data_IF_709431111791
#
_entry.id   IF_709431111791
#
_cell.length_a   1.000
_cell.length_b   1.000
_cell.length_c   1.000
_cell.angle_alpha   90.00
_cell.angle_beta   90.00
_cell.angle_gamma   90.00
#
_symmetry.space_group_name_H-M   'P 1'
#
loop_
_entity.id
_entity.type
_entity.pdbx_description
1 polymer ?
#
# COMPACT_ATOMS: atom_id res chain seq x y z
N UNK A 1 -55.04 -11.47 6.43
CA UNK A 1 -54.46 -11.22 5.57
C UNK A 1 -53.06 -10.65 6.68
N UNK A 2 -52.21 -11.45 6.73
CA UNK A 2 -50.88 -10.84 6.96
C UNK A 2 -50.14 -10.04 6.14
N UNK A 3 -49.72 -8.68 6.07
CA UNK A 3 -49.16 -7.62 5.68
C UNK A 3 -47.33 -7.91 6.18
N UNK A 4 -47.46 -8.82 4.98
CA UNK A 4 -45.73 -8.95 4.73
C UNK A 4 -44.51 -7.43 4.46
N UNK A 5 -44.38 -6.72 5.55
CA UNK A 5 -43.64 -5.83 5.20
C UNK A 5 -42.35 -6.67 4.93
N UNK A 6 -41.36 -5.65 3.66
CA UNK A 6 -39.87 -6.16 3.50
C UNK A 6 -38.91 -5.54 4.71
N UNK A 7 -38.80 -7.09 5.47
CA UNK A 7 -37.61 -6.05 6.24
C UNK A 7 -35.97 -5.92 6.45
N UNK A 8 -36.19 -5.16 5.21
CA UNK A 8 -35.02 -4.45 4.42
C UNK A 8 -34.57 -3.51 5.00
N UNK A 9 -34.92 -2.57 6.12
CA UNK A 9 -33.85 -1.55 6.54
C UNK A 9 -33.19 -1.06 7.62
N UNK A 10 -32.97 -2.12 8.15
CA UNK A 10 -31.93 -2.72 9.44
C UNK A 10 -30.69 -3.10 8.67
N UNK A 11 -29.81 -3.17 7.45
CA UNK A 11 -28.73 -3.31 7.42
C UNK A 11 -27.87 -2.86 6.72
N UNK A 12 -28.16 -1.60 7.04
CA UNK A 12 -26.88 -0.18 6.97
C UNK A 12 -25.51 0.10 7.52
N UNK A 13 -25.65 -0.78 8.65
CA UNK A 13 -24.72 -0.84 9.76
C UNK A 13 -23.25 -1.70 9.36
N UNK A 14 -24.06 -2.72 9.06
CA UNK A 14 -22.45 -3.72 8.74
C UNK A 14 -21.90 -2.95 6.62
N UNK A 15 -22.50 -2.79 6.45
CA UNK A 15 -22.06 -1.95 4.89
C UNK A 15 -21.03 -0.53 5.45
N UNK A 16 -21.16 0.42 6.45
CA UNK A 16 -20.86 1.54 6.93
C UNK A 16 -19.20 0.54 7.56
N UNK A 17 -19.51 -0.56 8.16
CA UNK A 17 -18.05 -1.17 8.79
C UNK A 17 -17.31 -1.23 7.77
N UNK A 18 -17.94 -2.54 6.84
CA UNK A 18 -16.77 -2.67 5.47
C UNK A 18 -16.11 -1.70 4.65
N UNK A 19 -16.77 -0.09 4.60
CA UNK A 19 -16.48 0.70 4.09
C UNK A 19 -15.59 1.39 4.78
N UNK A 20 -15.10 1.47 5.85
CA UNK A 20 -14.64 2.19 7.10
C UNK A 20 -13.33 1.29 7.13
N UNK A 21 -13.85 -0.27 7.59
CA UNK A 21 -12.26 -0.96 7.17
C UNK A 21 -11.93 -0.86 5.58
N UNK A 22 -11.94 -1.23 4.80
CA UNK A 22 -11.63 -0.86 3.62
C UNK A 22 -11.00 0.59 3.06
N UNK A 23 -11.53 1.29 3.17
CA UNK A 23 -11.06 3.12 3.75
C UNK A 23 -9.76 2.87 4.39
N UNK A 24 -9.47 2.35 5.22
CA UNK A 24 -8.68 2.07 6.12
C UNK A 24 -7.19 1.18 5.32
N UNK A 25 -7.66 0.14 4.54
CA UNK A 25 -6.88 -0.62 4.27
C UNK A 25 -6.02 0.02 3.20
N UNK A 26 -7.17 0.81 2.60
CA UNK A 26 -6.48 1.78 1.41
C UNK A 26 -4.99 2.90 1.96
N UNK A 27 -5.81 3.39 3.16
CA UNK A 27 -4.84 4.46 3.46
C UNK A 27 -3.69 3.56 3.67
N UNK A 28 -3.30 2.70 4.62
CA UNK A 28 -2.48 1.83 5.13
C UNK A 28 -1.40 1.44 4.28
N UNK A 29 -2.10 0.69 2.75
CA UNK A 29 -1.14 0.24 2.10
C UNK A 29 -0.51 1.63 1.09
N UNK A 30 -1.37 3.11 1.02
CA UNK A 30 -1.09 4.43 0.24
C UNK A 30 0.72 4.87 1.78
N UNK A 31 0.42 4.84 2.67
CA UNK A 31 1.26 4.72 3.62
C UNK A 31 2.13 4.53 3.60
N UNK A 32 2.34 2.30 3.37
CA UNK A 32 3.40 1.81 3.59
C UNK A 32 4.00 1.94 1.87
N UNK A 33 3.22 2.01 0.91
CA UNK A 33 3.76 2.35 -0.38
C UNK A 33 4.65 3.60 -0.02
N UNK A 34 4.59 4.77 0.55
CA UNK A 34 5.52 6.09 0.62
C UNK A 34 5.80 5.83 1.58
N UNK A 35 6.24 5.38 2.70
CA UNK A 35 7.13 4.83 3.44
C UNK A 35 8.48 3.83 2.86
N UNK A 36 7.84 3.27 2.13
CA UNK A 36 8.50 2.35 1.17
C UNK A 36 9.78 2.76 0.08
N UNK A 37 8.65 3.54 -0.35
CA UNK A 37 9.23 4.78 -1.68
C UNK A 37 10.75 5.83 -0.64
N UNK A 38 10.17 6.19 0.18
CA UNK A 38 10.91 7.29 1.25
C UNK A 38 12.38 6.25 1.31
N UNK A 39 12.16 5.04 1.78
CA UNK A 39 12.84 4.34 2.41
C UNK A 39 13.51 3.35 1.67
N UNK A 40 13.24 3.54 0.47
CA UNK A 40 14.06 3.01 -0.91
C UNK A 40 15.10 3.75 -1.56
N UNK A 41 14.33 5.45 -1.44
CA UNK A 41 15.24 6.64 -2.25
C UNK A 41 16.41 6.98 -1.89
N UNK A 42 16.44 6.70 -0.43
CA UNK A 42 18.20 6.73 0.38
C UNK A 42 19.04 5.62 -0.09
N UNK A 43 18.82 4.54 -1.45
CA UNK A 43 19.66 3.55 -1.51
C UNK A 43 19.49 3.90 -3.75
N UNK A 44 18.35 4.97 -3.70
CA UNK A 44 18.48 5.25 -5.12
C UNK A 44 19.33 5.96 -5.12
N UNK A 45 21.02 5.77 -5.87
CA UNK A 45 21.68 7.06 -6.05
C UNK A 45 22.18 7.03 -7.73
N UNK A 46 21.60 8.40 -8.13
CA UNK A 46 22.02 8.64 -9.37
C UNK A 46 22.65 8.69 -9.98
N UNK A 47 23.91 8.17 -11.13
CA UNK A 47 24.98 8.23 -11.31
C UNK A 47 25.12 9.83 -12.21
N UNK A 48 26.04 10.25 -12.48
CA UNK A 48 26.24 11.82 -13.32
C UNK A 48 25.81 11.43 -14.42
N UNK A 49 26.09 10.05 -15.45
CA UNK A 49 25.45 9.87 -16.12
C UNK A 49 23.79 9.48 -16.40
N UNK A 50 23.25 9.68 -15.58
CA UNK A 50 21.72 9.33 -15.82
C UNK A 50 21.20 7.75 -15.40
N UNK A 51 22.10 6.83 -15.01
CA UNK A 51 21.77 5.19 -15.34
C UNK A 51 21.72 5.54 -13.50
N UNK A 52 20.85 4.63 -13.23
CA UNK A 52 20.42 4.06 -12.08
C UNK A 52 21.04 3.05 -11.40
N UNK A 53 22.00 3.56 -10.19
CA UNK A 53 22.57 1.92 -9.23
C UNK A 53 22.12 2.36 -8.15
N UNK A 54 21.79 0.89 -7.52
CA UNK A 54 21.52 0.85 -6.46
C UNK A 54 22.47 0.53 -5.47
N UNK A 55 23.25 1.34 -4.61
CA UNK A 55 24.38 1.34 -4.29
C UNK A 55 23.97 0.68 -2.66
N UNK A 56 24.04 -0.19 -2.97
CA UNK A 56 24.03 -1.82 -1.98
C UNK A 56 25.31 -1.99 -1.28
N UNK A 57 25.79 -1.84 -0.35
CA UNK A 57 27.08 -1.93 0.27
C UNK A 57 27.51 -3.08 0.46
N UNK A 58 26.25 -4.10 0.41
CA UNK A 58 26.60 -5.77 0.95
C UNK A 58 25.99 -6.04 -0.38
N UNK A 59 26.24 -5.72 -1.76
CA UNK A 59 25.80 -6.70 -3.43
C UNK A 59 27.06 -5.96 -4.11
N UNK A 60 28.28 -5.88 -3.03
CA UNK A 60 29.61 -5.51 -4.33
C UNK A 60 30.54 -6.26 -4.27
N UNK A 61 30.41 -7.94 -3.67
CA UNK A 61 30.35 -8.93 -3.63
C UNK A 61 30.48 -9.77 -4.65
N UNK A 62 31.15 -9.97 -5.90
CA UNK A 62 31.15 -10.81 -6.90
C UNK A 62 30.76 -10.64 -8.40
N UNK A 63 31.36 -9.58 -8.59
CA UNK A 63 32.03 -9.08 -9.80
C UNK A 63 33.55 -8.94 -10.24
N UNK A 64 34.26 -9.67 -9.56
CA UNK A 64 35.41 -10.20 -10.47
C UNK A 64 35.74 -11.63 -10.30
N UNK A 65 35.26 -12.13 -11.40
CA UNK A 65 36.36 -12.77 -12.64
C UNK A 65 35.12 -13.24 -13.48
#
# INVERSE_FOLDING_TARGET
MKRNYPRTYRSRRPLKIAFTILLSLVIAAVVLTVSLFFGLRQYVVYDQEGNLHLEIPWLEEDTTD
#
